data_IF_629295705438
#
_entry.id   IF_629295705438
#
_cell.length_a   1.000
_cell.length_b   1.000
_cell.length_c   1.000
_cell.angle_alpha   90.00
_cell.angle_beta   90.00
_cell.angle_gamma   90.00
#
_symmetry.space_group_name_H-M   'P 1'
#
loop_
_entity.id
_entity.type
_entity.pdbx_description
1 polymer ?
#
# COMPACT_ATOMS: atom_id res chain seq x y z
N UNK A 1 19.12 20.47 41.96
CA UNK A 1 17.40 19.23 41.68
C UNK A 1 16.62 19.97 40.81
N UNK A 2 16.72 21.27 40.32
CA UNK A 2 15.57 21.97 39.67
C UNK A 2 16.19 21.60 38.34
N UNK A 3 17.06 21.62 37.43
CA UNK A 3 17.38 21.33 36.31
C UNK A 3 17.14 20.00 35.75
N UNK A 4 17.60 18.89 35.98
CA UNK A 4 17.15 17.47 35.97
C UNK A 4 15.49 18.03 36.31
N UNK A 5 14.79 17.95 36.70
CA UNK A 5 13.17 18.02 36.77
C UNK A 5 12.87 18.94 35.47
N UNK A 6 13.44 19.99 35.36
CA UNK A 6 13.20 20.90 34.09
C UNK A 6 13.39 20.03 33.05
N UNK A 7 14.74 19.28 32.78
CA UNK A 7 14.96 18.81 31.52
C UNK A 7 13.94 17.51 31.13
N UNK A 8 13.16 16.71 32.39
CA UNK A 8 12.48 15.78 32.02
C UNK A 8 10.95 16.60 32.05
N UNK A 9 10.25 17.53 32.46
CA UNK A 9 9.29 18.30 31.89
C UNK A 9 9.19 18.52 30.80
N UNK A 10 10.58 19.23 29.87
CA UNK A 10 10.35 19.39 28.71
C UNK A 10 10.75 18.45 27.75
N UNK A 11 10.84 17.43 28.06
CA UNK A 11 11.60 15.73 27.08
C UNK A 11 10.00 15.27 27.50
N UNK A 12 9.43 15.61 28.22
CA UNK A 12 7.47 14.81 28.40
C UNK A 12 6.69 15.66 27.58
N UNK A 13 6.58 16.94 27.39
CA UNK A 13 5.96 18.13 26.99
C UNK A 13 6.27 17.30 25.01
N UNK A 14 7.88 17.37 25.06
CA UNK A 14 8.28 17.57 23.60
C UNK A 14 7.60 15.58 23.19
N UNK A 15 7.92 14.77 24.05
CA UNK A 15 7.16 13.48 23.60
C UNK A 15 5.57 14.01 23.01
N UNK A 16 5.06 14.26 23.77
CA UNK A 16 3.38 14.33 24.05
C UNK A 16 3.28 15.27 22.80
N UNK A 17 3.94 16.01 22.49
CA UNK A 17 3.62 17.05 21.15
C UNK A 17 4.02 16.33 20.32
N UNK A 18 4.82 15.18 20.26
CA UNK A 18 5.28 14.62 18.87
C UNK A 18 3.95 13.68 18.55
N UNK A 19 3.45 12.88 19.73
CA UNK A 19 2.74 11.91 19.51
C UNK A 19 1.06 12.40 19.03
N UNK A 20 0.88 13.39 19.81
CA UNK A 20 -0.20 14.33 19.10
C UNK A 20 -0.64 14.90 17.68
N UNK A 21 0.83 15.15 17.15
CA UNK A 21 1.16 15.58 15.95
C UNK A 21 1.15 14.43 15.11
N UNK A 22 1.50 13.35 15.26
CA UNK A 22 1.55 12.01 14.41
C UNK A 22 0.10 11.57 14.62
N UNK A 23 -0.86 11.50 15.42
CA UNK A 23 -2.66 11.38 15.43
C UNK A 23 -2.86 11.77 14.49
N UNK A 24 -2.75 13.48 14.66
CA UNK A 24 -3.28 14.31 14.01
C UNK A 24 -2.76 14.44 12.72
N UNK A 25 -1.40 14.10 12.21
CA UNK A 25 -0.84 13.99 10.91
C UNK A 25 -1.35 12.87 9.72
N UNK A 26 -1.40 11.53 10.58
CA UNK A 26 -1.97 10.87 10.34
C UNK A 26 -3.51 10.74 9.69
N UNK A 27 -4.58 11.31 11.21
CA UNK A 27 -5.62 11.56 10.29
C UNK A 27 -6.24 12.66 9.50
N UNK A 28 -5.43 13.44 9.17
CA UNK A 28 -5.37 14.63 8.59
C UNK A 28 -4.78 14.15 7.12
N UNK A 29 -3.49 13.27 7.32
CA UNK A 29 -2.77 13.58 5.50
C UNK A 29 -2.89 11.82 5.46
N UNK A 30 -3.71 10.81 6.26
CA UNK A 30 -3.72 9.58 5.40
C UNK A 30 -4.61 9.26 4.53
N UNK A 31 -5.62 10.84 4.10
CA UNK A 31 -6.77 10.40 2.74
C UNK A 31 -6.05 9.99 1.63
N UNK A 32 -4.96 9.93 1.54
CA UNK A 32 -4.45 9.63 0.08
C UNK A 32 -4.82 8.04 0.09
N UNK A 33 -4.80 7.36 0.79
CA UNK A 33 -5.48 6.22 0.43
C UNK A 33 -7.13 5.57 -0.03
N UNK A 34 -7.80 7.05 0.18
CA UNK A 34 -8.90 6.76 -0.63
C UNK A 34 -9.02 7.17 -2.24
N UNK A 35 -7.83 7.92 -2.48
CA UNK A 35 -7.38 8.31 -4.42
C UNK A 35 -7.90 7.58 -5.42
N UNK A 36 -7.81 6.39 -4.99
CA UNK A 36 -8.06 5.13 -6.18
C UNK A 36 -9.77 4.68 -5.89
N UNK A 37 -10.45 5.26 -4.81
CA UNK A 37 -11.37 4.77 -4.60
C UNK A 37 -12.41 6.18 -5.67
N UNK A 38 -12.10 6.94 -5.12
CA UNK A 38 -12.49 8.31 -5.57
C UNK A 38 -11.54 8.83 -7.20
N UNK A 39 -11.30 8.12 -7.81
CA UNK A 39 -11.01 8.05 -9.07
C UNK A 39 -12.28 7.12 -10.15
N UNK A 40 -12.31 5.97 -9.33
CA UNK A 40 -13.28 5.06 -10.10
C UNK A 40 -14.75 5.66 -9.81
N UNK A 41 -14.97 6.28 -8.47
CA UNK A 41 -16.34 7.12 -8.30
C UNK A 41 -16.50 7.64 -9.40
N UNK A 42 -15.20 8.91 -9.79
CA UNK A 42 -15.39 9.71 -10.50
C UNK A 42 -15.84 9.37 -12.19
N UNK A 43 -15.13 8.01 -12.34
CA UNK A 43 -15.37 7.80 -13.74
C UNK A 43 -16.65 6.95 -13.88
N UNK A 44 -17.12 6.26 -12.93
CA UNK A 44 -18.30 5.62 -13.12
C UNK A 44 -19.72 6.98 -13.26
N UNK A 45 -18.92 7.95 -12.23
CA UNK A 45 -20.25 9.22 -12.28
C UNK A 45 -20.35 10.18 -13.48
N UNK A 46 -19.26 9.80 -14.60
CA UNK A 46 -18.92 10.90 -15.91
C UNK A 46 -19.50 9.77 -17.09
N UNK A 47 -19.61 8.90 -16.63
CA UNK A 47 -20.21 7.59 -17.79
C UNK A 47 -21.76 7.09 -17.32
N UNK A 48 -22.51 7.44 -18.09
CA UNK A 48 -24.17 7.21 -18.06
C UNK A 48 -23.85 6.07 -18.36
N UNK A 49 -23.62 4.83 -17.17
CA UNK A 49 -23.83 3.21 -17.79
C UNK A 49 -24.91 2.74 -17.46
N UNK A 50 -25.61 1.86 -18.36
CA UNK A 50 -26.79 1.48 -17.76
C UNK A 50 -26.56 0.21 -17.03
N UNK A 51 -27.47 -0.12 -16.40
CA UNK A 51 -27.73 -1.91 -15.49
C UNK A 51 -27.06 -2.88 -15.72
N UNK A 52 -26.91 -3.27 -16.98
CA UNK A 52 -25.95 -4.53 -17.46
C UNK A 52 -24.49 -4.12 -17.08
N UNK A 53 -24.33 -2.68 -18.00
CA UNK A 53 -22.93 -2.72 -18.28
C UNK A 53 -22.05 -1.94 -16.61
N UNK A 54 -22.92 -1.77 -15.70
CA UNK A 54 -22.92 -1.55 -14.34
C UNK A 54 -22.40 -2.86 -13.36
N UNK A 55 -23.44 -3.66 -13.56
CA UNK A 55 -22.70 -5.28 -12.89
C UNK A 55 -21.85 -6.57 -14.08
N UNK A 56 -21.61 -5.86 -15.04
CA UNK A 56 -20.42 -6.38 -15.92
C UNK A 56 -18.93 -5.63 -15.17
N UNK A 57 -19.07 -4.23 -15.31
CA UNK A 57 -17.97 -3.49 -14.49
C UNK A 57 -17.76 -4.23 -13.57
N UNK A 58 -18.55 -4.25 -12.12
CA UNK A 58 -18.43 -4.59 -10.97
C UNK A 58 -17.84 -6.27 -10.97
N UNK A 59 -18.27 -7.11 -11.85
CA UNK A 59 -17.77 -8.20 -12.02
C UNK A 59 -15.99 -8.42 -12.06
N UNK A 60 -15.73 -7.21 -13.31
CA UNK A 60 -14.32 -7.15 -13.65
C UNK A 60 -13.46 -6.62 -12.35
N UNK A 61 -14.15 -5.53 -11.82
CA UNK A 61 -13.75 -4.63 -10.60
C UNK A 61 -13.19 -6.06 -9.35
N UNK A 62 -14.59 -6.91 -9.27
CA UNK A 62 -14.30 -7.92 -7.71
C UNK A 62 -13.05 -8.83 -8.37
N UNK A 63 -13.06 -9.24 -9.55
CA UNK A 63 -11.73 -10.19 -10.21
C UNK A 63 -10.21 -9.55 -10.20
N UNK A 64 -10.61 -8.57 -10.25
CA UNK A 64 -9.03 -7.31 -10.21
C UNK A 64 -8.60 -7.30 -9.18
N UNK A 65 -9.69 -6.75 -7.79
CA UNK A 65 -9.47 -6.45 -6.48
C UNK A 65 -8.90 -8.18 -5.79
N UNK A 66 -9.40 -8.90 -6.33
CA UNK A 66 -9.07 -10.43 -5.52
C UNK A 66 -7.38 -10.09 -5.70
N UNK A 67 -7.35 -10.43 -7.07
CA UNK A 67 -5.45 -10.45 -7.97
C UNK A 67 -4.79 -9.54 -6.85
N UNK A 68 -4.85 -8.32 -7.22
CA UNK A 68 -4.62 -7.66 -6.64
C UNK A 68 -4.19 -7.46 -5.39
N UNK A 69 -4.56 -7.68 -4.29
CA UNK A 69 -4.77 -8.21 -2.91
C UNK A 69 -4.11 -9.47 -3.03
N UNK A 70 -3.90 -10.54 -3.83
CA UNK A 70 -2.98 -11.60 -3.54
C UNK A 70 -1.56 -11.73 -4.30
N UNK A 71 -1.77 -10.79 -4.95
CA UNK A 71 -0.38 -10.32 -5.31
C UNK A 71 0.55 -8.92 -4.48
N UNK A 72 -0.38 -8.08 -3.74
CA UNK A 72 -0.08 -7.53 -2.70
C UNK A 72 0.75 -8.68 -1.61
N UNK A 73 -0.13 -9.04 -0.75
CA UNK A 73 0.49 -10.12 0.07
C UNK A 73 1.87 -10.45 -0.27
N UNK A 74 1.66 -11.36 -1.55
CA UNK A 74 2.80 -11.98 -1.86
C UNK A 74 3.80 -11.19 -2.07
N UNK A 75 4.15 -9.69 -2.18
CA UNK A 75 5.24 -8.76 -1.87
C UNK A 75 5.23 -8.37 -0.80
N UNK A 76 4.95 -8.21 0.25
CA UNK A 76 4.64 -8.05 1.53
C UNK A 76 5.43 -9.75 2.00
N UNK A 77 4.83 -10.74 2.05
CA UNK A 77 5.36 -11.86 2.31
C UNK A 77 7.21 -11.93 1.65
N UNK A 78 7.28 -11.94 0.34
CA UNK A 78 8.24 -11.54 0.35
C UNK A 78 9.45 -10.53 1.05
N UNK A 79 8.75 -9.25 1.35
CA UNK A 79 9.57 -8.31 1.98
C UNK A 79 9.63 -8.95 2.94
N UNK A 80 9.20 -9.73 3.94
CA UNK A 80 9.60 -9.93 5.55
C UNK A 80 10.55 -11.47 5.08
N UNK A 81 10.50 -11.98 4.01
CA UNK A 81 11.64 -12.80 3.68
C UNK A 81 12.84 -12.67 3.31
N UNK A 82 12.78 -11.43 2.62
CA UNK A 82 14.19 -10.68 2.36
C UNK A 82 14.97 -10.09 3.99
N UNK A 83 14.17 -9.13 4.56
CA UNK A 83 14.76 -9.39 6.06
C UNK A 83 15.24 -10.45 6.93
N UNK A 84 14.74 -11.62 6.59
CA UNK A 84 15.44 -12.45 7.04
C UNK A 84 16.69 -13.21 6.09
N UNK A 85 16.56 -13.02 4.73
CA UNK A 85 18.02 -13.19 4.63
C UNK A 85 19.22 -12.03 4.21
N UNK A 86 18.37 -11.28 4.57
CA UNK A 86 19.51 -10.22 5.17
C UNK A 86 19.97 -10.41 6.18
N UNK A 87 19.20 -10.36 7.06
CA UNK A 87 19.66 -11.00 8.36
C UNK A 87 20.34 -11.94 8.62
N UNK A 88 20.69 -13.12 7.61
CA UNK A 88 21.59 -14.12 7.54
C UNK A 88 23.00 -13.77 7.19
N UNK A 89 22.34 -13.42 5.70
CA UNK A 89 23.43 -13.00 4.60
C UNK A 89 24.55 -12.01 5.14
N UNK A 90 23.82 -11.09 5.71
CA UNK A 90 24.70 -9.56 6.17
C UNK A 90 25.09 -8.68 5.36
N UNK A 91 24.85 -9.12 3.68
CA UNK A 91 25.16 -8.93 2.48
C UNK A 91 24.43 -8.99 1.48
N UNK A 92 24.72 -8.89 0.07
CA UNK A 92 24.02 -9.53 -1.26
C UNK A 92 24.37 -10.76 -1.32
N UNK A 93 23.88 -11.76 -0.48
CA UNK A 93 24.29 -12.90 -0.92
C UNK A 93 22.80 -13.66 -2.11
N UNK A 94 23.22 -14.79 -2.41
CA UNK A 94 22.03 -15.44 -2.86
C UNK A 94 20.76 -15.49 -2.58
N UNK A 95 20.63 -15.53 -1.19
CA UNK A 95 18.83 -15.59 -0.59
C UNK A 95 18.24 -13.99 -0.70
N UNK A 96 19.43 -12.91 -1.13
CA UNK A 96 18.61 -11.55 -0.76
C UNK A 96 18.58 -11.58 -2.44
N UNK A 97 19.57 -12.00 -2.98
CA UNK A 97 19.54 -11.64 -4.11
C UNK A 97 17.97 -12.28 -4.77
N UNK A 98 17.75 -13.93 -4.99
CA UNK A 98 16.73 -14.39 -4.93
C UNK A 98 15.31 -14.26 -4.52
N UNK A 99 15.27 -13.00 -3.37
CA UNK A 99 13.96 -12.89 -3.00
C UNK A 99 13.55 -11.47 -3.37
N UNK A 100 14.26 -10.71 -3.37
CA UNK A 100 14.75 -9.94 -4.29
C UNK A 100 13.69 -9.92 -6.04
N UNK A 101 14.68 -10.69 -6.78
CA UNK A 101 14.16 -11.48 -7.85
C UNK A 101 12.19 -11.81 -7.73
N UNK A 102 12.01 -12.61 -7.10
CA UNK A 102 10.91 -12.80 -6.88
C UNK A 102 9.64 -11.62 -6.46
N UNK A 103 10.18 -10.60 -5.38
CA UNK A 103 9.67 -9.38 -5.82
C UNK A 103 9.52 -8.53 -6.82
N UNK A 104 10.68 -8.34 -7.37
CA UNK A 104 10.42 -7.99 -9.06
C UNK A 104 9.51 -8.92 -9.40
N UNK A 105 9.10 -10.15 -9.77
CA UNK A 105 8.21 -10.69 -10.73
C UNK A 105 6.66 -10.70 -10.24
N UNK A 106 6.78 -10.59 -8.51
CA UNK A 106 5.08 -10.20 -8.09
C UNK A 106 4.86 -8.70 -8.78
N UNK A 107 5.68 -7.98 -9.03
CA UNK A 107 5.39 -6.23 -8.95
C UNK A 107 5.22 -6.64 -10.49
N UNK A 108 6.27 -7.17 -11.31
CA UNK A 108 5.62 -7.05 -12.64
C UNK A 108 4.38 -7.77 -13.02
N UNK A 109 3.91 -8.99 -12.74
CA UNK A 109 2.48 -9.35 -12.62
C UNK A 109 1.47 -8.66 -11.98
N UNK A 110 1.67 -7.60 -11.05
CA UNK A 110 0.48 -6.97 -10.73
C UNK A 110 0.53 -5.81 -12.20
N UNK A 111 1.22 -4.86 -12.41
CA UNK A 111 1.08 -3.88 -13.52
C UNK A 111 0.31 -4.60 -14.60
N UNK A 112 0.77 -5.99 -15.07
CA UNK A 112 0.38 -6.47 -16.39
C UNK A 112 -1.01 -6.70 -15.58
N UNK A 113 -1.33 -7.24 -14.39
CA UNK A 113 -3.19 -7.48 -14.06
C UNK A 113 -3.72 -6.27 -14.07
N UNK A 114 -3.03 -5.02 -13.94
CA UNK A 114 -3.75 -3.99 -13.75
C UNK A 114 -3.70 -3.27 -15.29
N UNK A 115 -2.91 -3.63 -16.42
CA UNK A 115 -3.37 -3.04 -17.66
C UNK A 115 -4.21 -4.21 -18.14
N UNK A 116 -4.40 -5.06 -18.39
CA UNK A 116 -5.60 -6.26 -18.56
C UNK A 116 -6.70 -5.80 -17.79
N UNK A 117 -6.43 -5.51 -16.80
CA UNK A 117 -8.12 -4.97 -16.04
C UNK A 117 -8.64 -3.70 -16.93
N UNK A 118 -7.27 -2.49 -17.01
CA UNK A 118 -7.91 -1.35 -18.09
C UNK A 118 -8.11 -1.80 -19.06
N UNK A 119 -7.77 -2.62 -20.06
CA UNK A 119 -8.53 -2.93 -21.30
C UNK A 119 -9.23 -4.24 -21.01
N UNK A 120 -9.74 -4.42 -20.19
CA UNK A 120 -11.31 -4.87 -19.60
C UNK A 120 -12.46 -4.33 -19.10
N UNK A 121 -11.78 -3.03 -18.75
CA UNK A 121 -13.08 -1.49 -18.72
C UNK A 121 -13.19 -1.12 -19.84
N UNK A 122 -12.58 -1.10 -21.05
CA UNK A 122 -12.68 -1.02 -22.35
C UNK A 122 -13.94 -1.69 -22.88
N UNK A 123 -13.69 -2.86 -22.84
CA UNK A 123 -14.15 -4.00 -23.88
C UNK A 123 -15.69 -4.34 -23.81
#
# INVERSE_FOLDING_TARGET
MNDRRRYLLIAVIAFLAALVGVLVGRAYLSHEMTAEAELHALLHDQLELDADQHARIELIERHFALRKQALERAMHADNARLAEAIAAEHGYGPLVSATVDRSHQAMGRLQKETLEHIFAMRA
#
